data_IF_921740782541
#
_entry.id   IF_921740782541
#
_cell.length_a   1.000
_cell.length_b   1.000
_cell.length_c   1.000
_cell.angle_alpha   90.00
_cell.angle_beta   90.00
_cell.angle_gamma   90.00
#
_symmetry.space_group_name_H-M   'P 1'
#
loop_
_entity.id
_entity.type
_entity.pdbx_description
1 polymer ?
#
# COMPACT_ATOMS: atom_id res chain seq x y z
N UNK A 1 10.57 4.29 -7.34
CA UNK A 1 9.57 3.48 -7.82
C UNK A 1 8.44 4.02 -8.76
N UNK A 2 8.08 3.46 -9.42
CA UNK A 2 6.17 3.99 -10.26
C UNK A 2 5.96 2.55 -10.53
N UNK A 3 4.24 2.40 -10.12
CA UNK A 3 3.60 1.36 -10.53
C UNK A 3 2.23 1.19 -10.44
N UNK A 4 1.54 0.76 -11.68
CA UNK A 4 -0.02 1.39 -11.57
C UNK A 4 -0.61 0.15 -11.64
N UNK A 5 -2.08 -0.30 -11.23
CA UNK A 5 -2.33 -1.59 -11.02
C UNK A 5 -1.52 -2.87 -10.60
N UNK A 6 -1.37 -4.25 -11.27
CA UNK A 6 -0.84 -4.95 -10.81
C UNK A 6 0.61 -4.36 -10.08
N UNK A 7 1.14 -3.79 -10.96
CA UNK A 7 2.84 -3.26 -10.64
C UNK A 7 2.83 -2.12 -9.67
N UNK A 8 1.76 -1.63 -9.03
CA UNK A 8 1.85 -1.32 -8.05
C UNK A 8 1.97 -2.29 -6.72
N UNK A 9 1.36 -3.27 -6.80
CA UNK A 9 1.43 -3.90 -5.92
C UNK A 9 2.89 -4.45 -5.91
N UNK A 10 3.22 -4.75 -7.13
CA UNK A 10 4.66 -5.15 -6.58
C UNK A 10 5.68 -4.28 -5.93
N UNK A 11 5.29 -2.64 -6.86
CA UNK A 11 6.14 -1.05 -6.02
C UNK A 11 5.91 -1.10 -4.22
N UNK A 12 4.53 -1.59 -4.04
CA UNK A 12 4.79 -1.09 -2.47
C UNK A 12 5.26 -2.20 -1.51
N UNK A 13 5.32 -3.57 -2.13
CA UNK A 13 5.47 -4.58 -1.22
C UNK A 13 6.97 -4.81 -1.38
N UNK A 14 7.99 -4.19 -2.40
CA UNK A 14 8.99 -4.36 -2.56
C UNK A 14 9.61 -3.31 -1.45
N UNK A 15 9.10 -1.92 -1.57
CA UNK A 15 9.44 -0.89 -0.51
C UNK A 15 8.90 -1.14 0.87
N UNK A 16 7.88 -2.12 1.27
CA UNK A 16 7.99 -3.31 2.81
C UNK A 16 9.16 -3.83 2.81
N UNK A 17 9.46 -4.99 1.53
CA UNK A 17 10.29 -6.39 2.67
C UNK A 17 11.83 -5.75 2.15
N UNK A 18 11.84 -4.23 1.32
CA UNK A 18 13.30 -3.85 0.96
C UNK A 18 13.52 -2.54 0.94
N UNK A 19 12.64 -1.94 2.39
CA UNK A 19 12.65 -0.52 2.17
C UNK A 19 14.11 0.68 1.96
N UNK A 20 15.11 -0.43 2.89
CA UNK A 20 17.21 -0.19 2.95
C UNK A 20 17.44 -0.01 1.75
N UNK A 21 16.92 0.11 0.07
CA UNK A 21 17.22 0.52 -0.96
C UNK A 21 15.95 0.77 -1.68
N UNK A 22 14.96 1.27 -1.04
CA UNK A 22 13.62 2.19 -1.85
C UNK A 22 13.59 3.59 -0.85
N UNK A 23 13.61 4.37 -1.98
CA UNK A 23 13.96 6.28 -1.75
C UNK A 23 12.46 6.37 -2.03
N UNK A 24 11.68 6.42 -2.70
CA UNK A 24 10.64 6.71 -2.86
C UNK A 24 9.57 5.91 -3.80
N UNK A 25 8.27 5.68 -3.69
CA UNK A 25 7.15 4.72 -4.27
C UNK A 25 5.98 6.04 -4.64
N UNK A 26 5.33 5.61 -5.54
CA UNK A 26 4.51 6.43 -6.46
C UNK A 26 3.45 5.36 -6.80
N UNK A 27 2.48 5.29 -6.81
CA UNK A 27 1.79 4.15 -7.12
C UNK A 27 -0.03 3.95 -6.80
N UNK A 28 -0.23 3.78 -8.20
CA UNK A 28 -1.71 3.81 -8.33
C UNK A 28 -2.26 2.83 -8.64
N UNK A 29 -3.77 2.85 -8.42
CA UNK A 29 -5.06 1.86 -8.79
C UNK A 29 -4.24 0.91 -7.95
N UNK A 30 -4.60 1.05 -6.66
CA UNK A 30 -3.81 0.36 -5.69
C UNK A 30 -4.79 -0.52 -5.10
N UNK A 31 -5.99 0.31 -4.87
CA UNK A 31 -7.50 -1.00 -4.39
C UNK A 31 -7.95 -1.36 -2.99
N UNK A 32 -7.00 -0.17 -2.29
CA UNK A 32 -7.45 -0.23 -0.91
C UNK A 32 -6.28 -1.29 -0.32
N UNK A 33 -5.90 -2.06 -0.81
CA UNK A 33 -4.94 -3.10 0.05
C UNK A 33 -3.42 -2.79 0.19
N UNK A 34 -2.86 -2.02 0.03
CA UNK A 34 -1.55 -1.39 1.04
C UNK A 34 -1.47 -2.21 2.08
N UNK A 35 0.01 -2.37 2.18
CA UNK A 35 0.39 -3.35 3.82
C UNK A 35 0.58 -2.10 5.08
N UNK A 36 0.26 -2.45 5.70
CA UNK A 36 0.04 -2.16 7.24
C UNK A 36 1.65 -2.32 7.72
N UNK A 37 2.16 -1.69 7.87
CA UNK A 37 3.91 -1.60 8.27
C UNK A 37 3.85 -1.65 10.18
N UNK A 38 2.90 -2.73 10.32
CA UNK A 38 2.61 -3.19 11.55
C UNK A 38 2.42 -4.74 12.29
N UNK A 39 3.08 -5.51 12.65
CA UNK A 39 2.95 -6.81 13.41
C UNK A 39 1.40 -7.55 13.85
N UNK A 40 1.10 -6.59 14.16
CA UNK A 40 -0.42 -6.71 14.83
C UNK A 40 -1.27 -4.97 15.10
N UNK A 41 -2.52 -5.36 14.71
CA UNK A 41 -3.34 -4.23 14.68
C UNK A 41 -5.03 -4.89 15.35
N UNK A 42 -5.59 -3.97 16.54
CA UNK A 42 -6.46 -4.77 17.31
C UNK A 42 -7.10 -6.15 16.89
N UNK A 43 -5.72 -6.86 17.51
CA UNK A 43 -6.31 -7.88 18.21
C UNK A 43 -5.57 -9.24 16.81
N UNK A 44 -5.80 -8.80 15.33
CA UNK A 44 -5.21 -9.23 14.45
C UNK A 44 -3.89 -9.04 14.12
N UNK A 45 -3.24 -10.64 13.94
CA UNK A 45 -1.97 -10.84 14.01
C UNK A 45 -1.77 -10.46 12.22
N UNK A 46 -1.15 -9.42 11.47
CA UNK A 46 -0.99 -9.06 10.39
C UNK A 46 -0.21 -9.76 9.91
N UNK A 47 -0.09 -11.07 9.04
CA UNK A 47 0.81 -11.36 7.79
C UNK A 47 0.80 -10.82 6.70
N UNK A 48 1.58 -11.26 5.77
CA UNK A 48 2.22 -10.20 4.64
C UNK A 48 1.10 -11.06 3.54
N UNK A 49 0.91 -10.46 2.84
CA UNK A 49 1.24 -9.01 2.65
C UNK A 49 0.38 -8.14 3.10
N UNK A 50 -0.66 -8.55 4.17
CA UNK A 50 -1.24 -7.53 5.20
C UNK A 50 -0.15 -6.44 5.99
N UNK A 51 0.85 -7.68 6.81
CA UNK A 51 1.22 -7.02 7.62
C UNK A 51 3.08 -7.42 8.05
N UNK A 52 3.73 -7.67 8.73
CA UNK A 52 4.40 -8.12 9.19
C UNK A 52 5.19 -9.03 10.19
N UNK A 53 4.62 -9.59 10.15
CA UNK A 53 4.07 -10.48 11.42
C UNK A 53 5.22 -11.35 11.29
N UNK A 54 5.07 -11.94 10.19
CA UNK A 54 5.45 -12.96 9.18
C UNK A 54 6.79 -13.29 8.59
N UNK A 55 7.46 -11.84 7.92
CA UNK A 55 8.40 -11.20 7.32
C UNK A 55 9.65 -12.07 7.52
N UNK A 56 10.03 -11.95 9.31
CA UNK A 56 11.16 -12.70 9.58
C UNK A 56 11.24 -14.01 8.96
N UNK A 57 10.00 -15.12 8.86
CA UNK A 57 10.24 -16.08 8.26
C UNK A 57 10.17 -16.32 6.51
N UNK A 58 9.73 -15.21 6.27
CA UNK A 58 9.62 -15.26 4.40
C UNK A 58 10.37 -14.93 3.60
N UNK A 59 11.82 -13.82 4.47
CA UNK A 59 12.49 -13.45 3.98
C UNK A 59 13.62 -13.43 4.74
N UNK A 60 13.94 -14.23 5.90
CA UNK A 60 15.26 -14.59 6.97
C UNK A 60 15.91 -13.03 7.59
N UNK A 61 14.68 -11.86 7.12
CA UNK A 61 15.35 -10.64 8.17
C UNK A 61 14.03 -10.08 8.53
N UNK A 62 14.51 -9.18 9.78
CA UNK A 62 12.68 -8.51 10.53
C UNK A 62 12.43 -7.57 9.66
N UNK A 63 11.37 -7.13 9.76
CA UNK A 63 10.89 -5.32 9.27
C UNK A 63 11.21 -4.48 9.27
N UNK A 64 12.42 -3.77 8.50
CA UNK A 64 13.06 -2.59 9.26
C UNK A 64 12.45 -1.39 9.01
N UNK A 65 11.66 -0.64 9.95
CA UNK A 65 10.82 0.21 10.26
C UNK A 65 11.11 1.71 9.89
N UNK A 66 12.75 1.64 10.53
CA UNK A 66 12.89 3.02 10.75
C UNK A 66 13.44 3.66 9.19
N UNK A 67 13.41 2.65 8.15
CA UNK A 67 14.09 2.44 6.94
C UNK A 67 12.77 2.54 6.26
N UNK A 68 12.01 1.82 6.44
CA UNK A 68 10.26 2.44 6.03
C UNK A 68 9.91 3.59 6.23
N UNK A 69 10.16 4.09 7.35
CA UNK A 69 9.34 5.42 7.45
C UNK A 69 10.46 6.27 6.44
N UNK A 70 11.74 6.32 6.62
CA UNK A 70 12.08 7.00 5.45
C UNK A 70 12.22 6.61 3.75
N UNK A 71 10.88 6.00 3.23
CA UNK A 71 10.16 6.13 2.45
C UNK A 71 9.24 6.74 2.04
N UNK A 72 9.18 7.39 0.59
CA UNK A 72 8.41 8.54 0.80
C UNK A 72 7.66 7.92 -0.34
N UNK A 73 6.16 7.64 0.16
CA UNK A 73 5.28 6.91 -0.40
C UNK A 73 3.39 7.41 -1.00
N UNK A 74 3.48 7.89 -1.93
CA UNK A 74 2.01 8.49 -2.22
C UNK A 74 1.62 7.29 -3.26
N UNK A 75 0.27 6.87 -2.68
CA UNK A 75 -0.72 5.66 -2.93
C UNK A 75 -2.27 6.64 -3.63
N UNK A 76 -2.72 6.14 -5.05
CA UNK A 76 -3.87 6.80 -5.22
C UNK A 76 -4.43 5.58 -6.10
N UNK A 77 -6.05 6.56 -5.88
CA UNK A 77 -7.09 5.69 -6.90
C UNK A 77 -8.24 6.44 -7.61
N UNK A 78 -8.72 5.96 -8.40
CA UNK A 78 -10.20 6.89 -8.69
C UNK A 78 -11.72 6.60 -7.99
N UNK A 79 -12.27 7.54 -7.47
CA UNK A 79 -13.11 7.34 -6.91
C UNK A 79 -14.68 6.03 -7.78
N UNK A 80 -14.49 6.01 -8.78
CA UNK A 80 -15.24 5.58 -9.82
C UNK A 80 -14.83 3.86 -10.30
N UNK A 81 -13.66 3.65 -9.61
CA UNK A 81 -13.04 2.40 -10.16
C UNK A 81 -14.13 1.22 -9.69
N UNK A 82 -14.47 0.56 -10.28
CA UNK A 82 -15.41 -0.46 -10.23
C UNK A 82 -14.81 -1.61 -9.61
N UNK A 83 -15.73 -2.18 -8.87
CA UNK A 83 -15.42 -3.62 -7.91
C UNK A 83 -15.44 -4.10 -9.56
N UNK A 84 -13.98 -5.24 -9.16
CA UNK A 84 -14.31 -6.11 -10.28
C UNK A 84 -14.90 -7.32 -9.14
N UNK A 85 -16.21 -7.87 -9.08
CA UNK A 85 -16.62 -9.03 -8.70
C UNK A 85 -16.29 -10.54 -9.08
N UNK A 86 -15.29 -11.27 -8.38
CA UNK A 86 -15.23 -12.56 -8.94
C UNK A 86 -15.80 -13.71 -7.70
N UNK A 87 -17.02 -13.94 -7.36
CA UNK A 87 -17.12 -15.27 -6.42
C UNK A 87 -17.95 -14.13 -5.02
N UNK A 88 -17.90 -13.31 -5.34
CA UNK A 88 -19.26 -12.66 -4.11
C UNK A 88 -17.78 -11.11 -3.42
N UNK A 89 -16.56 -11.70 -3.60
CA UNK A 89 -14.98 -10.88 -3.07
C UNK A 89 -14.97 -9.84 -3.98
N UNK A 90 -14.31 -8.44 -3.59
CA UNK A 90 -13.80 -7.61 -4.35
C UNK A 90 -12.11 -8.30 -4.66
N UNK A 91 -12.22 -8.03 -6.00
CA UNK A 91 -11.02 -8.96 -6.47
C UNK A 91 -9.82 -7.38 -6.89
N UNK A 92 -10.23 -6.55 -6.56
CA UNK A 92 -9.01 -5.55 -7.07
C UNK A 92 -7.75 -5.70 -6.03
N UNK A 93 -6.79 -6.26 -6.26
CA UNK A 93 -5.55 -6.98 -5.49
C UNK A 93 -5.73 -6.70 -4.35
N UNK A 94 -6.85 -7.74 -3.91
CA UNK A 94 -6.66 -8.34 -2.77
C UNK A 94 -6.48 -10.31 -3.43
N UNK A 95 -5.40 -10.67 -3.11
CA UNK A 95 -4.92 -11.76 -3.85
C UNK A 95 -5.26 -12.74 -2.64
N UNK A 96 -6.92 -14.08 -3.72
CA UNK A 96 -6.50 -15.11 -2.41
C UNK A 96 -5.05 -16.33 -2.69
N UNK A 97 -4.52 -15.98 -1.60
CA UNK A 97 -3.07 -16.65 -1.26
C UNK A 97 -4.20 -18.30 -0.33
N UNK A 98 -5.38 -18.68 -0.79
CA UNK A 98 -5.66 -19.45 -0.16
C UNK A 98 -4.70 -21.43 -0.18
N UNK A 99 -3.44 -21.48 -0.97
CA UNK A 99 -2.67 -22.23 -1.50
C UNK A 99 -1.64 -22.22 -0.79
N UNK A 100 -1.03 -21.07 -0.20
CA UNK A 100 0.20 -20.93 0.76
C UNK A 100 0.35 -20.79 1.91
N UNK A 101 -0.83 -20.35 2.25
CA UNK A 101 -0.94 -19.37 3.86
C UNK A 101 -2.21 -20.45 4.18
N UNK A 102 -2.09 -20.58 5.48
CA UNK A 102 -3.22 -21.74 6.16
C UNK A 102 -4.39 -20.56 6.79
N UNK A 103 -4.01 -19.44 6.27
CA UNK A 103 -5.06 -17.91 7.05
C UNK A 103 -5.34 -17.62 5.31
N UNK A 104 -6.78 -17.30 5.10
CA UNK A 104 -7.12 -16.57 3.79
C UNK A 104 -6.99 -15.00 3.84
N UNK A 105 -5.64 -14.27 3.12
CA UNK A 105 -4.96 -12.85 3.08
C UNK A 105 -6.92 -12.20 3.01
N UNK A 106 -7.34 -12.69 1.87
CA UNK A 106 -8.26 -12.07 1.74
C UNK A 106 -9.63 -11.65 2.72
N UNK A 107 -9.40 -12.61 3.24
CA UNK A 107 -9.97 -12.71 5.02
C UNK A 107 -9.90 -11.77 5.62
N UNK A 108 -8.82 -12.07 5.95
CA UNK A 108 -7.72 -11.16 7.29
C UNK A 108 -7.65 -9.56 6.79
N UNK A 109 -7.92 -9.11 5.31
CA UNK A 109 -7.50 -8.32 4.91
C UNK A 109 -8.84 -7.55 5.06
N UNK A 110 -10.47 -8.24 4.86
CA UNK A 110 -11.85 -7.70 5.06
C UNK A 110 -11.93 -7.67 6.68
N UNK A 111 -11.46 -8.35 7.53
CA UNK A 111 -11.66 -8.38 9.04
C UNK A 111 -10.84 -6.70 8.95
N UNK A 112 -9.82 -6.51 8.86
CA UNK A 112 -8.92 -5.63 9.27
C UNK A 112 -9.29 -4.14 8.63
N UNK A 113 -9.35 -3.87 7.36
CA UNK A 113 -9.87 -2.74 6.59
C UNK A 113 -11.31 -2.75 5.97
N UNK A 114 -11.83 -3.88 5.94
CA UNK A 114 -13.10 -3.92 5.31
C UNK A 114 -13.23 -4.45 3.89
N UNK A 115 -14.47 -4.61 3.71
CA UNK A 115 -14.45 -4.90 1.66
C UNK A 115 -14.94 -4.08 0.99
N UNK A 116 -15.22 -2.67 1.20
CA UNK A 116 -14.92 -1.91 0.37
C UNK A 116 -13.84 -1.31 -0.10
N UNK A 117 -13.25 -0.91 -1.06
CA UNK A 117 -12.34 -0.56 -1.42
C UNK A 117 -11.89 0.96 -1.26
N UNK A 118 -12.84 2.18 -0.73
CA UNK A 118 -12.86 3.22 -0.74
C UNK A 118 -12.45 3.30 0.88
N UNK A 119 -13.96 2.75 1.41
CA UNK A 119 -13.46 2.44 3.23
C UNK A 119 -12.50 2.32 3.86
N UNK A 120 -11.60 0.59 3.37
CA UNK A 120 -10.21 0.86 3.04
C UNK A 120 -9.35 1.52 3.02
N UNK A 121 -9.20 2.57 1.81
CA UNK A 121 -8.28 3.11 1.89
C UNK A 121 -8.69 4.51 2.39
N UNK A 122 -10.11 4.49 3.51
CA UNK A 122 -9.83 5.76 4.33
C UNK A 122 -9.59 5.16 5.69
N UNK A 123 -9.22 3.77 6.13
CA UNK A 123 -9.24 2.69 7.36
C UNK A 123 -7.72 3.07 7.10
N UNK A 124 -7.01 2.80 5.80
CA UNK A 124 -5.49 2.99 5.89
C UNK A 124 -5.19 4.22 6.31
N UNK A 125 -5.81 4.93 5.15
CA UNK A 125 -5.53 6.58 6.08
C UNK A 125 -5.27 6.94 7.82
N UNK A 126 -5.89 6.62 8.42
CA UNK A 126 -6.91 6.52 9.66
C UNK A 126 -5.57 5.57 10.06
N UNK A 127 -5.52 4.34 10.02
CA UNK A 127 -4.14 3.78 10.69
C UNK A 127 -2.47 4.35 10.57
N UNK A 128 -2.48 4.89 9.15
CA UNK A 128 -1.13 5.75 9.20
C UNK A 128 -1.03 6.56 9.87
N UNK A 129 -1.80 6.99 10.28
CA UNK A 129 -2.07 8.87 10.86
C UNK A 129 -1.22 8.22 12.13
N UNK A 130 -2.37 7.25 12.93
CA UNK A 130 -2.67 6.69 14.33
C UNK A 130 -1.24 6.27 14.94
N UNK A 131 -0.28 5.55 13.74
CA UNK A 131 0.82 5.07 13.83
C UNK A 131 1.87 6.23 13.55
N UNK A 132 1.85 7.20 13.07
CA UNK A 132 2.92 8.10 12.85
C UNK A 132 3.49 7.95 11.60
N UNK A 133 2.86 7.25 11.06
CA UNK A 133 3.24 6.94 9.19
C UNK A 133 3.28 8.81 8.73
N UNK A 134 3.96 9.45 8.61
CA UNK A 134 3.83 11.37 7.80
C UNK A 134 4.45 10.89 6.59
N UNK A 135 4.90 9.84 6.13
CA UNK A 135 5.40 9.60 4.90
C UNK A 135 4.82 9.05 3.90
N UNK A 136 3.59 8.79 3.87
CA UNK A 136 2.45 7.76 3.54
C UNK A 136 1.67 9.13 3.22
N UNK A 137 0.98 8.70 1.90
CA UNK A 137 -0.40 9.95 1.36
C UNK A 137 -0.76 8.81 0.75
N UNK A 138 -1.89 8.96 0.92
CA UNK A 138 -3.02 8.11 0.32
C UNK A 138 -4.02 9.26 -0.29
N UNK A 139 -4.22 8.92 -1.65
CA UNK A 139 -5.40 10.15 -2.64
C UNK A 139 -6.66 8.91 -3.26
N UNK A 140 -7.81 9.63 -3.10
CA UNK A 140 -8.86 9.36 -3.82
C UNK A 140 -9.23 10.10 -4.86
N UNK A 141 -9.05 10.22 -6.45
CA UNK A 141 -9.44 10.94 -6.96
C UNK A 141 -10.90 11.11 -7.60
N UNK A 142 -11.79 12.39 -7.56
CA UNK A 142 -12.83 12.12 -7.55
C UNK A 142 -13.41 12.23 -8.87
N UNK A 143 -14.41 11.25 -9.31
CA UNK A 143 -14.91 11.14 -10.75
C UNK A 143 -14.06 10.74 -11.54
N UNK A 144 -13.26 10.19 -11.19
CA UNK A 144 -11.99 8.90 -12.38
C UNK A 144 -12.18 7.62 -11.83
N UNK A 145 -12.43 6.77 -12.36
CA UNK A 145 -12.02 5.38 -13.00
C UNK A 145 -10.73 5.12 -12.44
N UNK A 146 -10.68 3.72 -13.14
CA UNK A 146 -9.34 2.46 -13.26
C UNK A 146 -8.77 3.53 -14.44
N UNK A 147 -7.76 5.24 -14.28
CA UNK A 147 -7.35 5.80 -15.11
C UNK A 147 -5.84 6.26 -14.16
N UNK A 148 -5.20 6.85 -14.91
CA UNK A 148 -3.98 7.00 -14.35
C UNK A 148 -3.76 8.77 -14.31
N UNK A 149 -4.27 9.43 -15.55
CA UNK A 149 -4.52 10.90 -15.73
C UNK A 149 -4.63 11.59 -14.62
N UNK A 150 -5.37 11.90 -13.57
CA UNK A 150 -5.33 12.16 -12.28
C UNK A 150 -4.14 12.61 -11.96
N UNK A 151 -3.75 11.79 -11.73
CA UNK A 151 -2.44 11.56 -10.89
C UNK A 151 -0.97 12.60 -11.21
N UNK A 152 -0.72 12.81 -12.73
CA UNK A 152 0.07 13.31 -13.21
C UNK A 152 1.16 14.35 -12.99
N UNK A 153 0.17 15.42 -12.27
CA UNK A 153 0.23 16.58 -12.06
C UNK A 153 1.18 16.48 -10.31
N UNK A 154 0.45 15.75 -9.11
CA UNK A 154 0.93 15.28 -8.18
C UNK A 154 2.21 14.14 -8.43
N UNK A 155 2.17 13.66 -9.30
CA UNK A 155 3.59 12.70 -9.86
C UNK A 155 4.80 13.66 -9.83
N UNK A 156 4.34 14.67 -11.11
CA UNK A 156 5.69 15.32 -10.91
C UNK A 156 5.88 15.94 -9.94
N UNK A 157 4.63 16.69 -9.52
CA UNK A 157 5.07 17.31 -8.24
C UNK A 157 6.14 16.81 -7.01
N UNK A 158 5.65 15.25 -6.72
CA UNK A 158 5.96 14.70 -5.55
C UNK A 158 7.72 13.99 -5.94
N UNK A 159 7.92 13.75 -7.06
CA UNK A 159 9.34 14.03 -7.66
C UNK A 159 10.36 15.27 -7.79
N UNK A 160 9.55 16.01 -8.24
CA UNK A 160 10.37 17.38 -8.22
C UNK A 160 10.82 17.39 -6.95
N UNK A 161 10.09 17.98 -6.05
CA UNK A 161 10.11 18.09 -4.65
C UNK A 161 11.34 17.28 -4.24
N UNK A 162 11.24 15.79 -4.32
CA UNK A 162 12.42 14.32 -4.02
C UNK A 162 13.85 15.07 -4.55
N UNK A 163 13.48 15.13 -5.74
CA UNK A 163 15.05 15.77 -6.50
C UNK A 163 16.08 17.02 -5.81
N UNK A 164 15.09 18.10 -5.99
CA UNK A 164 15.14 18.81 -5.09
C UNK A 164 15.87 18.95 -3.75
N UNK A 165 15.21 18.29 -2.86
CA UNK A 165 16.21 17.79 -1.86
C UNK A 165 17.25 17.15 -1.61
N UNK A 166 17.31 16.10 -2.98
CA UNK A 166 18.18 15.12 -2.79
C UNK A 166 19.83 16.33 -3.56
N UNK A 167 19.67 17.19 -3.77
CA UNK A 167 20.53 18.47 -4.85
C UNK A 167 21.08 18.92 -3.48
N UNK A 168 20.29 19.33 -2.55
CA UNK A 168 20.81 20.47 -1.48
C UNK A 168 20.86 19.33 0.08
N UNK A 169 21.23 18.18 -0.15
CA UNK A 169 21.92 16.97 1.06
C UNK A 169 23.15 16.24 0.28
N UNK A 170 23.81 16.89 -0.63
CA UNK A 170 24.75 15.92 -1.46
C UNK A 170 26.08 17.59 -1.66
#
# INVERSE_FOLDING_TARGET
MYGYSTSAVFAYRFALLHPEIVEAVFAGGVGGAIPIPLSEYKGENLIYPVGTSDLENIIDSKFNEEAYRKVKQFYFMGSEEKKVMNNGIEHYNIPKFTSLYDEDVGSLTCRVLGEDMYDRMNKLNEIYIENGYDNITLKIYEGFGHVQEPSFSDMYKFYSEYLEKSNLSS
#
